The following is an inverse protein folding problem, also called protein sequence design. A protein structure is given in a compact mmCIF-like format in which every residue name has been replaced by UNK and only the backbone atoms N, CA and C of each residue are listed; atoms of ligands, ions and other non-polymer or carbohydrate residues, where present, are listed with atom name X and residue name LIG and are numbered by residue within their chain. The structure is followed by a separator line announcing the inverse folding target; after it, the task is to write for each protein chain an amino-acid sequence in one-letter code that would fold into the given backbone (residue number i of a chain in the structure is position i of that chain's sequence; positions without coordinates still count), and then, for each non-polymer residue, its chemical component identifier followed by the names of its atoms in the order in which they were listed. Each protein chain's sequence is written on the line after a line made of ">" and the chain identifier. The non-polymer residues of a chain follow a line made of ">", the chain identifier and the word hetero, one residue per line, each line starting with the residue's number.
data_IF_637045644266
#
_entry.id   IF_637045644266
#
_cell.length_a   1.000
_cell.length_b   1.000
_cell.length_c   1.000
_cell.angle_alpha   90.00
_cell.angle_beta   90.00
_cell.angle_gamma   90.00
#
_symmetry.space_group_name_H-M   'P 1'
#
loop_
_entity.id
_entity.type
_entity.pdbx_description
1 polymer ?
#
# COMPACT_ATOMS: atom_id res chain seq x y z
N UNK A 1 3.15 -14.26 -1.95
CA UNK A 1 2.88 -13.12 -1.47
C UNK A 1 2.22 -12.43 -0.86
N UNK A 2 2.50 -11.85 0.07
CA UNK A 2 1.41 -10.76 1.02
C UNK A 2 1.09 -9.76 0.90
N UNK A 3 0.15 -9.14 0.66
CA UNK A 3 -0.71 -7.78 0.36
C UNK A 3 -1.96 -7.66 1.60
N UNK A 4 -1.34 -6.07 1.56
CA UNK A 4 -2.05 -5.37 2.51
C UNK A 4 -2.64 -3.96 1.52
N UNK A 5 -3.84 -3.95 1.73
CA UNK A 5 -5.04 -2.74 1.15
C UNK A 5 -5.48 -2.06 2.07
N UNK A 6 -5.06 -0.95 1.51
CA UNK A 6 -5.98 0.58 2.75
C UNK A 6 -6.69 1.23 1.74
N UNK A 7 -8.51 0.62 1.70
CA UNK A 7 -9.33 1.74 1.23
C UNK A 7 -10.46 1.79 1.86
N UNK A 8 -10.98 2.81 2.22
CA UNK A 8 -12.60 3.60 3.23
C UNK A 8 -13.61 3.37 2.15
N UNK A 9 -13.66 2.87 0.88
CA UNK A 9 -14.66 2.90 -0.28
C UNK A 9 -15.15 0.96 -0.19
N UNK A 10 -16.11 0.44 0.01
CA UNK A 10 -16.21 -0.79 0.62
C UNK A 10 -15.94 -1.70 -1.33
N UNK A 11 -16.63 -1.11 -2.23
CA UNK A 11 -17.16 -1.65 -3.29
C UNK A 11 -15.30 -1.77 -3.49
N UNK A 12 -14.54 -0.65 -4.06
CA UNK A 12 -13.35 -0.85 -4.03
C UNK A 12 -12.06 -1.62 -3.63
N UNK A 13 -12.77 -1.29 -2.47
CA UNK A 13 -11.51 -2.72 -1.29
C UNK A 13 -12.06 -3.97 -1.73
N UNK A 14 -12.84 -4.33 -2.01
CA UNK A 14 -13.38 -5.68 -2.41
C UNK A 14 -13.40 -5.91 -3.88
N UNK A 15 -12.97 -5.38 -4.92
CA UNK A 15 -12.70 -5.45 -6.02
C UNK A 15 -10.85 -5.42 -6.45
N UNK A 16 -10.86 -4.70 -5.35
CA UNK A 16 -9.01 -4.61 -5.55
C UNK A 16 -8.34 -5.83 -4.59
N UNK A 17 -9.20 -6.53 -3.27
CA UNK A 17 -8.80 -7.50 -2.74
C UNK A 17 -8.95 -8.83 -4.09
N UNK A 18 -10.52 -8.94 -4.70
CA UNK A 18 -10.51 -9.70 -5.14
C UNK A 18 -9.17 -10.16 -6.30
N UNK A 19 -9.17 -8.67 -6.79
CA UNK A 19 -8.07 -8.82 -7.90
C UNK A 19 -6.25 -9.47 -7.84
N UNK A 20 -6.13 -8.53 -6.78
CA UNK A 20 -4.72 -9.22 -6.28
C UNK A 20 -4.27 -10.17 -5.37
N UNK A 21 -5.80 -11.27 -4.81
CA UNK A 21 -6.23 -11.98 -4.67
C UNK A 21 -5.35 -13.52 -5.43
N UNK A 22 -5.06 -13.12 -6.82
CA UNK A 22 -5.07 -14.30 -7.79
C UNK A 22 -3.19 -14.26 -7.62
N UNK A 23 -2.61 -13.35 -6.76
CA UNK A 23 -1.56 -12.75 -6.51
C UNK A 23 -0.16 -13.48 -5.10
N UNK A 24 -1.50 -13.60 -4.27
CA UNK A 24 -1.23 -13.78 -2.81
C UNK A 24 -1.88 -13.55 -1.76
N UNK A 25 -1.77 -13.52 -0.76
CA UNK A 25 -2.77 -13.40 0.81
C UNK A 25 -2.63 -11.88 0.52
N UNK A 26 -4.10 -11.82 0.49
CA UNK A 26 -4.83 -10.35 1.12
C UNK A 26 -5.40 -10.10 2.51
N UNK A 27 -4.63 -8.95 3.06
CA UNK A 27 -5.47 -8.33 4.22
C UNK A 27 -5.57 -7.04 3.77
N UNK A 28 -6.64 -6.32 4.15
CA UNK A 28 -8.00 -5.25 3.82
C UNK A 28 -8.18 -4.38 5.30
N UNK A 29 -7.92 -3.23 4.70
CA UNK A 29 -8.38 -2.19 5.93
C UNK A 29 -8.96 -1.13 5.35
N UNK A 30 -9.78 -0.42 6.37
CA UNK A 30 -10.62 0.81 5.99
C UNK A 30 -10.11 1.61 6.23
N UNK A 31 -8.79 1.70 7.10
CA UNK A 31 -8.53 3.28 7.40
C UNK A 31 -7.45 3.67 7.53
N UNK A 32 -6.36 4.55 7.67
CA UNK A 32 -5.28 4.53 8.10
C UNK A 32 -4.59 4.20 9.17
N UNK A 33 -5.21 4.01 10.19
CA UNK A 33 -5.29 3.89 11.83
C UNK A 33 -4.89 2.19 11.33
N UNK A 34 -6.43 1.56 11.13
CA UNK A 34 -6.38 0.30 10.98
C UNK A 34 -5.09 -0.20 10.24
N UNK A 35 -4.59 -0.12 8.66
CA UNK A 35 -3.54 -0.41 7.99
C UNK A 35 -2.46 -0.73 9.14
N UNK A 36 -1.89 0.98 9.53
CA UNK A 36 -0.99 0.61 10.27
C UNK A 36 -1.11 -0.66 11.50
N UNK A 37 -1.86 -0.41 12.06
CA UNK A 37 -2.36 -1.09 13.15
C UNK A 37 -1.72 -2.76 12.36
N UNK A 38 -2.27 -2.97 11.62
CA UNK A 38 -1.97 -4.21 10.77
C UNK A 38 -0.60 -4.74 10.58
N UNK A 39 -0.09 -4.10 9.96
CA UNK A 39 1.36 -3.50 9.40
C UNK A 39 2.35 -3.86 10.76
N UNK A 40 2.18 -3.29 11.76
CA UNK A 40 2.90 -3.43 12.90
C UNK A 40 2.55 -4.89 13.54
N UNK A 41 1.14 -5.16 13.62
CA UNK A 41 0.71 -6.61 14.78
C UNK A 41 1.57 -7.15 13.23
N UNK A 42 1.64 -7.68 11.96
CA UNK A 42 2.39 -8.36 11.51
C UNK A 42 3.88 -8.56 11.58
N UNK A 43 4.63 -7.60 11.95
CA UNK A 43 6.14 -7.16 11.76
C UNK A 43 6.67 -7.72 12.96
N UNK A 44 5.40 -7.95 14.49
CA UNK A 44 5.77 -8.67 15.39
C UNK A 44 5.47 -9.95 15.44
N UNK A 45 5.15 -10.65 14.68
CA UNK A 45 4.63 -11.98 14.43
C UNK A 45 5.90 -12.31 13.09
N UNK A 46 6.40 -11.19 12.83
CA UNK A 46 7.63 -11.77 11.74
C UNK A 46 7.39 -12.09 10.34
N UNK A 47 6.35 -11.48 10.20
CA UNK A 47 5.40 -11.56 9.14
C UNK A 47 5.52 -10.17 8.52
N UNK A 48 6.29 -10.15 7.31
CA UNK A 48 6.63 -8.96 6.00
C UNK A 48 5.69 -8.64 4.91
N UNK A 49 4.82 -7.98 4.66
CA UNK A 49 4.21 -7.70 3.36
C UNK A 49 5.07 -7.18 2.13
N UNK A 50 4.70 -7.95 1.12
CA UNK A 50 5.59 -7.58 -0.42
C UNK A 50 4.67 -6.60 -0.89
N UNK A 51 3.46 -6.12 -0.57
CA UNK A 51 3.20 -4.96 -1.39
C UNK A 51 1.81 -4.47 -0.55
N UNK A 52 2.06 -3.00 -0.44
CA UNK A 52 1.00 -2.16 0.02
C UNK A 52 0.39 -1.71 -0.78
N UNK A 53 -1.01 -1.82 -0.49
CA UNK A 53 -1.73 -0.66 -1.75
C UNK A 53 -2.54 0.39 -0.60
N UNK A 54 -2.44 1.95 -1.04
CA UNK A 54 -3.14 2.88 0.02
C UNK A 54 -3.40 3.77 -0.90
N UNK A 55 -5.00 4.07 -0.36
CA UNK A 55 -4.85 5.50 -0.69
C UNK A 55 -4.96 6.67 -0.04
N UNK A 56 -4.59 7.76 -0.69
CA UNK A 56 -4.44 8.79 0.17
C UNK A 56 -5.72 9.44 0.69
N UNK A 57 -6.89 9.20 0.52
CA UNK A 57 -8.13 10.33 0.79
C UNK A 57 -8.37 9.01 1.75
N UNK A 58 -8.24 9.18 2.98
CA UNK A 58 -8.77 8.10 4.09
C UNK A 58 -9.44 8.88 5.10
N UNK A 59 -10.50 8.40 5.74
CA UNK A 59 -10.38 9.18 7.37
C UNK A 59 -9.92 8.61 8.13
N UNK A 60 -9.46 9.37 9.49
CA UNK A 60 -8.63 9.19 10.32
C UNK A 60 -7.07 9.37 10.26
N UNK A 61 -6.24 8.95 9.62
CA UNK A 61 -5.02 8.77 9.08
C UNK A 61 -4.87 8.84 7.59
N UNK A 62 -4.70 9.96 7.12
CA UNK A 62 -4.25 9.58 5.42
C UNK A 62 -3.07 8.93 4.91
N UNK A 63 -3.27 8.26 3.88
CA UNK A 63 -2.48 7.60 3.01
C UNK A 63 -0.83 7.85 3.58
N UNK A 64 -0.22 9.36 3.29
CA UNK A 64 0.81 9.32 3.60
C UNK A 64 1.53 9.55 4.91
N UNK A 65 0.59 9.91 5.74
CA UNK A 65 0.80 9.73 7.19
C UNK A 65 1.17 8.40 7.49
N UNK A 66 0.03 7.24 7.14
CA UNK A 66 0.25 5.99 7.41
C UNK A 66 1.42 5.61 6.32
N UNK A 67 1.89 5.75 5.26
CA UNK A 67 3.10 5.52 4.49
C UNK A 67 3.98 5.93 5.43
N UNK A 68 4.24 7.58 6.30
CA UNK A 68 5.54 7.48 7.00
C UNK A 68 5.64 6.54 8.19
N UNK A 69 4.48 6.08 8.53
CA UNK A 69 4.53 5.47 9.94
C UNK A 69 5.17 3.67 9.77
N UNK A 70 4.55 3.48 8.63
CA UNK A 70 4.99 1.76 8.02
C UNK A 70 6.20 1.49 7.66
N UNK A 71 7.06 3.27 6.95
CA UNK A 71 8.55 3.25 6.77
C UNK A 71 9.13 2.86 7.92
N UNK A 72 8.82 3.46 9.28
CA UNK A 72 9.38 4.16 10.54
C UNK A 72 9.75 2.71 11.27
N UNK A 73 8.45 1.70 10.89
CA UNK A 73 8.17 0.45 11.52
C UNK A 73 9.30 -0.65 10.43
N UNK A 74 9.82 -0.34 9.94
CA UNK A 74 10.29 -0.77 9.06
C UNK A 74 12.02 -0.81 9.79
N UNK A 75 12.37 0.67 9.66
CA UNK A 75 13.40 0.69 9.87
C UNK A 75 13.73 0.80 11.46
N UNK A 76 13.14 0.83 12.50
CA UNK A 76 12.83 0.36 13.77
C UNK A 76 13.43 -0.86 13.53
N UNK A 77 12.51 -1.98 13.10
CA UNK A 77 12.54 -3.36 13.00
C UNK A 77 14.19 -4.18 12.30
N UNK A 78 14.75 -2.70 11.49
CA UNK A 78 16.08 -3.25 10.91
C UNK A 78 15.89 -3.97 9.19
N UNK A 79 14.71 -3.56 8.92
CA UNK A 79 14.40 -3.73 7.65
C UNK A 79 15.00 -3.53 6.47
N UNK A 80 15.50 -3.82 5.80
CA UNK A 80 16.68 -3.54 4.50
C UNK A 80 15.82 -3.10 3.63
N UNK A 81 16.22 -2.09 2.59
CA UNK A 81 15.63 -1.66 1.56
C UNK A 81 15.06 -2.73 0.39
N UNK A 82 15.72 -3.80 0.23
CA UNK A 82 15.32 -4.82 -0.47
C UNK A 82 14.48 -5.94 -0.08
N UNK A 83 14.09 -5.52 1.34
CA UNK A 83 12.85 -6.68 2.19
C UNK A 83 11.92 -5.60 2.23
N UNK A 84 11.45 -4.19 1.83
CA UNK A 84 11.09 -3.71 2.89
C UNK A 84 9.48 -3.46 1.53
N UNK A 85 8.42 -3.89 2.17
CA UNK A 85 6.91 -3.68 1.69
C UNK A 85 7.49 -2.69 0.15
N UNK A 86 6.75 -2.83 -1.29
CA UNK A 86 6.69 -2.27 -2.16
C UNK A 86 5.09 -1.51 -1.83
N UNK A 87 5.38 -0.12 -1.95
CA UNK A 87 4.03 0.85 -1.56
C UNK A 87 3.36 1.09 -3.23
N UNK A 88 2.39 1.14 -3.46
CA UNK A 88 1.50 1.97 -4.42
C UNK A 88 0.64 3.07 -4.08
N UNK A 89 0.55 4.03 -4.29
CA UNK A 89 -0.49 4.76 -3.76
C UNK A 89 -1.63 4.37 -4.40
N UNK A 90 -2.69 4.63 -4.20
CA UNK A 90 -4.06 4.84 -5.43
C UNK A 90 -4.63 6.20 -4.93
N UNK A 91 -5.11 7.15 -6.00
CA UNK A 91 -6.13 8.04 -5.69
C UNK A 91 -7.07 8.09 -6.38
N UNK A 92 -7.83 9.17 -6.16
CA UNK A 92 -8.83 10.13 -7.52
C UNK A 92 -8.09 11.20 -8.00
N UNK A 93 -6.98 11.62 -7.43
CA UNK A 93 -6.26 13.05 -7.74
C UNK A 93 -5.24 12.46 -8.57
N UNK A 94 -4.62 12.84 -9.89
CA UNK A 94 -3.35 12.53 -10.35
C UNK A 94 -2.43 12.99 -9.02
N UNK A 95 -0.94 11.97 -9.43
CA UNK A 95 0.57 12.74 -8.73
C UNK A 95 0.69 14.02 -8.78
N UNK A 96 0.60 14.92 -9.52
CA UNK A 96 0.45 16.33 -9.74
C UNK A 96 -0.40 17.12 -9.02
N UNK A 97 -1.24 16.87 -8.66
CA UNK A 97 -2.76 16.98 -7.24
C UNK A 97 -2.49 16.57 -6.65
N UNK A 98 -1.55 15.63 -6.28
CA UNK A 98 -1.76 15.25 -4.78
C UNK A 98 -1.05 15.72 -3.70
N UNK A 99 -1.20 15.71 -2.13
CA UNK A 99 -0.20 16.56 -1.53
C UNK A 99 1.12 15.84 -1.27
N UNK A 100 1.89 16.61 -0.77
CA UNK A 100 3.70 16.91 -1.41
C UNK A 100 3.92 15.76 0.25
N UNK A 101 4.61 14.76 -0.27
CA UNK A 101 5.17 13.48 0.69
C UNK A 101 6.27 14.61 1.62
N UNK A 102 5.96 14.28 2.79
CA UNK A 102 6.97 15.19 3.56
C UNK A 102 8.65 14.77 3.71
N UNK A 103 8.65 13.23 3.26
CA UNK A 103 9.42 12.44 3.72
C UNK A 103 10.15 12.08 2.60
N UNK A 104 9.39 12.87 1.34
CA UNK A 104 10.17 12.70 -0.20
C UNK A 104 9.54 11.38 -0.56
N UNK A 105 10.06 10.44 -1.60
CA UNK A 105 9.08 9.20 -2.04
C UNK A 105 9.28 8.46 -1.16
N UNK A 106 8.13 7.84 -0.40
CA UNK A 106 8.74 6.54 0.37
C UNK A 106 7.18 5.76 -0.37
N UNK A 107 6.77 6.08 -1.47
CA UNK A 107 5.79 5.17 -2.36
C UNK A 107 6.76 4.57 -3.36
N UNK A 108 6.49 3.68 -3.50
CA UNK A 108 7.28 2.82 -5.06
C UNK A 108 6.41 3.12 -6.57
N UNK A 109 5.54 3.71 -6.40
CA UNK A 109 4.18 3.76 -7.65
C UNK A 109 3.17 4.33 -7.26
N UNK A 110 2.55 5.08 -8.51
CA UNK A 110 1.21 5.83 -7.95
C UNK A 110 0.42 5.75 -9.14
N UNK A 111 -0.89 5.27 -8.58
CA UNK A 111 -2.10 4.81 -9.40
C UNK A 111 -3.20 5.27 -9.29
N UNK A 112 -3.78 6.74 -10.40
CA UNK A 112 -4.88 7.56 -10.47
C UNK A 112 -6.18 6.70 -10.30
N UNK A 113 -7.63 6.84 -9.84
CA UNK A 113 -8.31 6.13 -10.52
C UNK A 113 -8.73 6.91 -11.18
N UNK A 114 -9.85 5.83 -11.75
CA UNK A 114 -10.25 4.18 -11.86
C UNK A 114 -9.17 3.58 -12.02
N UNK A 115 -8.92 2.47 -11.29
CA UNK A 115 -7.59 1.54 -11.65
C UNK A 115 -7.75 0.70 -12.67
N UNK A 116 -7.40 1.01 -13.80
CA UNK A 116 -6.87 0.03 -14.69
C UNK A 116 -6.02 -1.48 -13.97
N UNK A 117 -6.57 -2.66 -14.63
CA UNK A 117 -6.25 -3.88 -14.26
C UNK A 117 -4.67 -4.04 -14.93
N UNK A 118 -4.99 -3.52 -16.10
CA UNK A 118 -3.52 -3.71 -17.30
C UNK A 118 -2.50 -2.92 -16.61
N UNK A 119 -2.93 -1.91 -16.41
CA UNK A 119 -1.47 -0.90 -15.95
C UNK A 119 -1.08 -1.07 -14.27
N UNK A 120 -2.06 -1.59 -13.86
CA UNK A 120 -1.68 -2.33 -12.10
C UNK A 120 -0.75 -3.17 -12.50
N UNK A 121 -1.17 -4.24 -13.21
CA UNK A 121 0.10 -5.44 -13.30
C UNK A 121 1.04 -5.12 -14.21
N UNK A 122 1.16 -4.29 -14.89
CA UNK A 122 2.63 -3.66 -15.63
C UNK A 122 3.15 -2.79 -14.23
N UNK A 123 2.77 -2.27 -13.50
CA UNK A 123 3.23 -1.54 -12.24
C UNK A 123 3.74 -3.11 -11.56
N UNK A 124 3.28 -3.79 -10.86
CA UNK A 124 3.67 -4.99 -10.32
C UNK A 124 4.60 -6.02 -10.87
N UNK A 125 4.94 -6.05 -12.25
CA UNK A 125 6.01 -6.06 -12.83
C UNK A 125 7.34 -5.35 -12.44
N UNK A 126 7.12 -4.18 -13.09
CA UNK A 126 8.00 -3.60 -12.84
C UNK A 126 8.95 -3.57 -11.52
N UNK A 127 7.74 -2.97 -10.97
CA UNK A 127 8.18 -3.35 -9.12
C UNK A 127 9.23 -4.85 -8.95
N UNK A 128 8.48 -6.02 -9.83
CA UNK A 128 9.11 -6.87 -9.56
C UNK A 128 8.34 -7.80 -8.54
N UNK A 129 7.25 -7.54 -8.43
CA UNK A 129 6.23 -8.49 -7.55
C UNK A 129 6.07 -9.62 -7.88
N UNK A 130 6.22 -9.79 -9.45
CA UNK A 130 5.43 -10.90 -10.21
C UNK A 130 6.29 -10.73 -11.42
N UNK A 131 6.01 -11.93 -12.09
CA UNK A 131 6.85 -12.44 -13.85
C UNK A 131 6.24 -12.02 -14.74
#
# INVERSE_FOLDING_TARGET
>A
MRILIAEDDMASRKFLSKFLSKFGEVEAAENGMEVVDLFAKRMKEGVLFDLVCLDIMMPKVDGYKALTVIRDIERKNGISKEKRAKVIITSALNETEAPIDENGKEHDAYITKPIDMDKFQKIMKKLELIE
#
